data_IF_999820631105
#
_entry.id   IF_999820631105
#
_cell.length_a   1.000
_cell.length_b   1.000
_cell.length_c   1.000
_cell.angle_alpha   90.00
_cell.angle_beta   90.00
_cell.angle_gamma   90.00
#
_symmetry.space_group_name_H-M   'P 1'
#
loop_
_entity.id
_entity.type
_entity.pdbx_description
1 polymer ?
#
# COMPACT_ATOMS: atom_id res chain seq x y z
N UNK A 1 12.06 0.72 27.96
CA UNK A 1 10.40 0.90 28.23
C UNK A 1 10.63 2.61 27.49
N UNK A 2 10.47 3.01 26.32
CA UNK A 2 10.06 4.09 25.75
C UNK A 2 10.13 3.94 24.06
N UNK A 3 9.04 3.57 23.03
CA UNK A 3 8.86 3.88 21.93
C UNK A 3 7.49 3.56 21.47
N UNK A 4 6.34 4.21 22.13
CA UNK A 4 4.89 3.87 21.90
C UNK A 4 3.78 5.11 22.16
N UNK A 5 4.48 6.48 22.31
CA UNK A 5 3.76 7.62 21.70
C UNK A 5 3.75 8.41 20.40
N UNK A 6 4.93 8.38 20.63
CA UNK A 6 5.47 9.20 19.35
C UNK A 6 4.79 8.28 18.21
N UNK A 7 4.50 7.60 17.85
CA UNK A 7 4.72 6.56 16.29
C UNK A 7 3.47 6.81 16.05
N UNK A 8 2.52 7.27 17.24
CA UNK A 8 1.12 7.41 16.76
C UNK A 8 1.16 8.53 16.13
N UNK A 9 1.19 9.91 16.62
CA UNK A 9 0.90 11.06 16.45
C UNK A 9 1.61 11.43 14.61
N UNK A 10 2.66 11.05 14.28
CA UNK A 10 3.33 11.16 13.21
C UNK A 10 2.71 10.25 12.36
N UNK A 11 2.49 8.85 12.51
CA UNK A 11 1.40 8.02 11.35
C UNK A 11 0.36 8.37 11.49
N UNK A 12 -0.39 9.18 11.95
CA UNK A 12 -1.59 10.03 11.81
C UNK A 12 -1.64 11.57 10.93
N UNK A 13 -0.20 11.93 10.75
CA UNK A 13 0.27 13.04 10.62
C UNK A 13 0.64 12.74 9.45
N UNK A 14 1.11 11.75 9.21
CA UNK A 14 1.54 11.23 7.52
C UNK A 14 0.60 10.50 6.59
N UNK A 15 -0.03 10.31 8.28
CA UNK A 15 -1.62 9.58 7.09
C UNK A 15 -2.61 10.66 6.17
N UNK A 16 -2.97 11.92 7.87
CA UNK A 16 -3.43 13.11 6.88
C UNK A 16 -2.66 13.84 5.32
N UNK A 17 -1.53 13.54 5.52
CA UNK A 17 -0.43 14.25 4.68
C UNK A 17 -0.81 13.57 3.66
N UNK A 18 -1.10 12.31 3.40
CA UNK A 18 -1.31 11.61 2.05
C UNK A 18 -2.88 11.61 1.87
N UNK A 19 -3.66 11.80 2.31
CA UNK A 19 -5.54 12.19 2.23
C UNK A 19 -5.27 12.75 0.93
N UNK A 20 -5.32 13.78 0.44
CA UNK A 20 -5.57 14.51 -0.54
C UNK A 20 -5.39 13.43 -1.88
N UNK A 21 -3.80 12.58 -2.17
CA UNK A 21 -3.63 12.24 -2.77
C UNK A 21 -4.59 10.60 -3.22
N UNK A 22 -5.08 9.84 -1.55
CA UNK A 22 -6.00 8.93 -1.46
C UNK A 22 -7.03 9.41 -2.78
N UNK A 23 -7.86 11.15 -2.22
CA UNK A 23 -9.36 11.13 -2.71
C UNK A 23 -8.54 11.03 -4.12
N UNK A 24 -7.82 11.88 -4.78
CA UNK A 24 -7.67 12.35 -6.10
C UNK A 24 -7.85 10.77 -6.81
N UNK A 25 -7.04 9.78 -6.08
CA UNK A 25 -6.60 8.43 -7.10
C UNK A 25 -8.10 7.51 -6.59
N UNK A 26 -9.00 7.70 -5.79
CA UNK A 26 -10.48 7.20 -5.91
C UNK A 26 -11.02 7.97 -6.50
N UNK A 27 -11.00 8.96 -7.31
CA UNK A 27 -11.43 9.57 -8.24
C UNK A 27 -10.89 9.25 -9.61
N UNK A 28 -9.35 8.73 -9.71
CA UNK A 28 -9.36 8.26 -11.08
C UNK A 28 -10.30 7.67 -11.87
N UNK A 29 -10.13 7.94 -13.50
CA UNK A 29 -10.86 7.10 -14.07
C UNK A 29 -9.90 5.38 -14.18
N UNK A 30 -8.96 4.98 -14.27
CA UNK A 30 -8.43 3.75 -14.11
C UNK A 30 -7.24 3.86 -13.31
N UNK A 31 -6.97 2.46 -13.16
CA UNK A 31 -5.92 2.05 -12.17
C UNK A 31 -5.01 2.35 -12.12
N UNK A 32 -4.41 2.62 -13.64
CA UNK A 32 -2.99 3.37 -13.67
C UNK A 32 -3.15 4.49 -13.13
N UNK A 33 -4.05 5.60 -13.29
CA UNK A 33 -4.41 6.74 -13.35
C UNK A 33 -4.46 7.02 -11.53
N UNK A 34 -5.24 6.10 -10.84
CA UNK A 34 -4.97 6.10 -9.09
C UNK A 34 -3.74 5.76 -9.19
N UNK A 35 -2.64 4.88 -9.40
CA UNK A 35 -1.34 4.94 -9.28
C UNK A 35 -0.26 5.88 -9.45
N UNK A 36 -0.50 6.58 -10.69
CA UNK A 36 0.04 7.68 -10.77
C UNK A 36 -0.45 9.16 -9.63
N UNK A 37 -1.00 9.49 -9.15
CA UNK A 37 -1.22 9.81 -8.51
C UNK A 37 -0.35 9.63 -7.31
N UNK A 38 -0.18 8.64 -6.72
CA UNK A 38 0.78 8.22 -5.43
C UNK A 38 2.11 8.64 -6.40
N UNK A 39 2.46 8.10 -7.59
CA UNK A 39 3.87 8.35 -8.50
C UNK A 39 4.13 9.72 -8.19
N UNK A 40 3.28 10.82 -8.86
CA UNK A 40 3.66 12.23 -8.62
C UNK A 40 3.90 12.75 -7.03
N UNK A 41 3.24 12.18 -6.12
CA UNK A 41 3.51 12.37 -5.00
C UNK A 41 4.60 12.69 -4.42
N UNK A 42 4.79 11.10 -4.66
CA UNK A 42 6.27 10.40 -4.26
C UNK A 42 7.54 10.43 -5.11
N UNK A 43 7.54 10.85 -6.34
CA UNK A 43 8.41 10.65 -7.32
C UNK A 43 9.14 9.17 -7.59
N UNK A 44 8.08 8.17 -7.22
CA UNK A 44 8.53 7.11 -7.39
C UNK A 44 7.21 5.80 -8.09
N UNK A 45 7.42 5.49 -9.09
CA UNK A 45 6.26 4.37 -9.85
C UNK A 45 6.47 3.18 -8.82
N UNK A 46 5.31 2.30 -8.95
CA UNK A 46 5.31 0.76 -8.04
C UNK A 46 6.64 0.01 -8.79
N UNK A 47 7.15 0.49 -9.99
CA UNK A 47 8.24 -0.14 -10.47
C UNK A 47 9.28 0.55 -10.02
N UNK A 48 9.02 0.93 -9.76
CA UNK A 48 11.14 1.88 -8.94
C UNK A 48 10.61 0.97 -7.12
N UNK A 49 9.78 0.81 -7.09
CA UNK A 49 9.87 0.26 -5.62
C UNK A 49 9.74 -1.03 -5.25
N UNK A 50 9.23 -1.58 -6.39
CA UNK A 50 9.30 -3.11 -6.93
C UNK A 50 11.56 -3.25 -6.86
N UNK A 51 11.81 -2.40 -7.78
CA UNK A 51 13.35 -2.22 -7.89
C UNK A 51 13.93 -2.11 -6.61
N UNK A 52 13.13 -1.19 -5.68
CA UNK A 52 14.36 -0.98 -4.53
C UNK A 52 14.03 -1.94 -3.46
N UNK A 53 12.95 -2.72 -3.35
CA UNK A 53 12.80 -3.60 -2.72
C UNK A 53 13.29 -5.09 -2.95
N UNK A 54 13.57 -5.13 -4.21
CA UNK A 54 14.41 -6.51 -4.43
C UNK A 54 15.97 -6.18 -4.15
N UNK A 55 16.34 -5.39 -3.98
CA UNK A 55 17.95 -4.79 -3.96
C UNK A 55 18.65 -5.12 -2.97
N UNK A 56 19.19 -5.76 -3.01
CA UNK A 56 20.48 -7.20 -2.71
C UNK A 56 20.98 -6.93 -1.37
N UNK A 57 20.92 -5.60 -1.11
CA UNK A 57 21.73 -4.90 0.06
C UNK A 57 20.50 -5.15 1.46
N UNK A 58 19.54 -5.03 0.99
CA UNK A 58 17.96 -5.64 2.21
C UNK A 58 18.38 -6.71 2.34
N UNK A 59 19.50 -8.25 1.39
CA UNK A 59 19.88 -8.89 2.68
C UNK A 59 20.01 -9.28 3.62
N UNK A 60 20.10 -9.03 4.35
CA UNK A 60 20.35 -9.03 6.19
C UNK A 60 19.25 -7.92 7.03
N UNK A 61 18.80 -7.56 6.29
CA UNK A 61 17.40 -6.67 7.07
C UNK A 61 16.18 -7.86 6.96
N UNK A 62 15.84 -9.12 6.72
CA UNK A 62 14.66 -9.76 6.23
C UNK A 62 13.63 -9.36 7.17
N UNK A 63 13.66 -8.41 8.23
CA UNK A 63 12.65 -8.28 9.45
C UNK A 63 12.19 -6.48 9.42
N UNK A 64 13.48 -5.70 8.48
CA UNK A 64 12.86 -4.18 8.63
C UNK A 64 12.65 -3.81 6.72
N UNK A 65 13.37 -4.92 5.92
CA UNK A 65 13.40 -4.56 4.84
C UNK A 65 12.46 -4.56 3.40
N UNK A 66 13.31 -4.42 2.30
CA UNK A 66 11.99 -4.79 0.99
C UNK A 66 11.46 -5.72 0.48
N UNK A 67 12.00 -7.25 1.24
CA UNK A 67 10.70 -8.43 0.79
C UNK A 67 9.71 -8.30 1.23
N UNK A 68 9.42 -7.53 2.20
CA UNK A 68 8.13 -7.96 3.04
C UNK A 68 7.09 -6.88 2.17
N UNK A 69 7.70 -5.79 1.88
CA UNK A 69 7.08 -4.59 0.70
C UNK A 69 7.08 -5.25 -0.74
N UNK A 70 8.29 -6.21 -1.33
CA UNK A 70 7.64 -6.84 -2.44
C UNK A 70 6.57 -7.46 -2.78
N UNK A 71 6.37 -8.39 -2.04
CA UNK A 71 5.24 -9.06 -1.75
C UNK A 71 4.02 -7.88 -2.10
N UNK A 72 3.65 -7.06 -0.89
CA UNK A 72 2.78 -5.85 -0.89
C UNK A 72 2.37 -5.66 -2.58
N UNK A 73 3.85 -4.65 -3.14
CA UNK A 73 3.88 -4.16 -4.53
C UNK A 73 3.67 -4.74 -5.58
N UNK A 74 4.32 -5.79 -5.74
CA UNK A 74 3.36 -6.99 -6.43
C UNK A 74 1.87 -7.40 -6.59
N UNK A 75 1.81 -7.98 -5.64
CA UNK A 75 0.42 -7.60 -5.53
C UNK A 75 -0.64 -6.20 -5.82
N UNK A 76 -0.32 -5.32 -5.30
CA UNK A 76 -0.74 -4.20 -6.23
C UNK A 76 -0.35 -3.31 -7.14
N UNK A 77 0.89 -3.96 -7.80
CA UNK A 77 0.74 -3.76 -9.36
C UNK A 77 -0.04 -4.96 -10.35
N UNK A 78 0.36 -6.27 -9.79
CA UNK A 78 -0.85 -7.22 -10.75
C UNK A 78 -1.98 -6.63 -10.26
N UNK A 79 -2.67 -6.04 -9.46
CA UNK A 79 -4.28 -5.48 -9.37
C UNK A 79 -4.58 -4.72 -10.39
N UNK A 80 -3.72 -3.61 -10.25
CA UNK A 80 -3.59 -2.77 -11.78
C UNK A 80 -3.67 -3.34 -12.73
N UNK A 81 -3.04 -3.87 -13.45
CA UNK A 81 -2.60 -4.24 -14.22
C UNK A 81 -3.71 -5.46 -14.80
N UNK A 82 -4.32 -6.86 -13.98
CA UNK A 82 -5.76 -7.11 -14.17
C UNK A 82 -6.62 -5.97 -14.60
N UNK A 83 -7.15 -4.91 -13.68
CA UNK A 83 -8.13 -3.93 -13.86
C UNK A 83 -7.42 -3.14 -15.32
N UNK A 84 -6.81 -2.95 -15.88
CA UNK A 84 -6.30 -1.97 -17.22
C UNK A 84 -6.86 -3.45 -18.18
N UNK A 85 -6.29 -4.24 -17.80
CA UNK A 85 -6.92 -5.78 -18.96
C UNK A 85 -8.28 -6.15 -18.61
N UNK A 86 -8.89 -5.53 -18.10
CA UNK A 86 -10.30 -6.30 -17.74
C UNK A 86 -10.18 -7.49 -17.01
N UNK A 87 -9.45 -8.56 -16.91
CA UNK A 87 -9.04 -9.41 -16.72
C UNK A 87 -9.74 -10.37 -15.09
N UNK A 88 -11.09 -10.36 -15.15
CA UNK A 88 -11.50 -10.62 -13.81
C UNK A 88 -10.95 -11.52 -12.97
N UNK A 89 -10.37 -12.55 -13.48
CA UNK A 89 -9.99 -13.82 -12.74
C UNK A 89 -8.72 -13.32 -12.23
N UNK A 90 -7.75 -12.78 -13.04
CA UNK A 90 -6.65 -11.91 -12.19
C UNK A 90 -6.73 -10.64 -11.05
N UNK A 91 -7.76 -10.40 -11.15
CA UNK A 91 -8.34 -9.32 -10.37
C UNK A 91 -8.42 -10.05 -9.16
N UNK A 92 -9.44 -10.96 -9.17
CA UNK A 92 -9.66 -12.06 -8.12
C UNK A 92 -9.19 -12.28 -7.27
N UNK A 93 -7.49 -12.94 -8.18
CA UNK A 93 -6.73 -13.62 -7.68
C UNK A 93 -5.42 -12.53 -7.18
N UNK A 94 -5.37 -11.34 -7.79
CA UNK A 94 -4.66 -10.06 -6.94
C UNK A 94 -4.93 -9.44 -5.83
N UNK A 95 -6.69 -9.38 -6.10
CA UNK A 95 -7.48 -9.07 -4.80
C UNK A 95 -7.42 -9.62 -3.44
N UNK A 96 -7.15 -10.95 -3.40
CA UNK A 96 -7.36 -11.98 -2.76
C UNK A 96 -5.62 -12.29 -1.47
N UNK A 97 -4.70 -11.77 -2.92
CA UNK A 97 -3.55 -11.62 -2.69
C UNK A 97 -3.19 -10.19 -1.89
N UNK A 98 -3.98 -9.21 -1.81
CA UNK A 98 -3.48 -8.17 -1.13
C UNK A 98 -4.31 -8.29 0.18
N UNK A 99 -5.36 -8.73 0.32
CA UNK A 99 -6.07 -9.03 1.72
C UNK A 99 -5.46 -9.93 2.46
N UNK A 100 -4.68 -10.74 1.90
CA UNK A 100 -3.89 -11.94 2.56
C UNK A 100 -2.77 -11.16 3.02
N UNK A 101 -2.13 -10.28 2.23
CA UNK A 101 -0.53 -9.51 2.66
C UNK A 101 -0.14 -9.33 3.68
N UNK A 102 0.63 -9.56 4.14
CA UNK A 102 1.21 -9.47 5.59
C UNK A 102 2.64 -8.50 5.75
N UNK A 103 2.82 -7.88 6.28
CA UNK A 103 4.34 -7.20 7.07
C UNK A 103 4.70 -7.48 7.82
N UNK A 104 6.01 -7.38 8.65
CA UNK A 104 6.62 -7.72 9.73
C UNK A 104 5.60 -7.53 11.46
N UNK A 105 4.70 -6.68 10.83
CA UNK A 105 3.73 -6.35 12.11
C UNK A 105 2.48 -7.14 12.04
N UNK A 106 1.97 -7.60 11.37
CA UNK A 106 0.70 -7.84 10.92
C UNK A 106 0.20 -7.92 9.28
N UNK A 107 -0.85 -8.02 9.25
CA UNK A 107 -1.88 -7.70 8.18
C UNK A 107 -2.08 -6.31 7.46
N UNK A 108 -1.97 -6.26 6.43
CA UNK A 108 -1.62 -4.93 5.77
C UNK A 108 -3.22 -4.38 6.00
N UNK A 109 -4.37 -4.84 5.66
CA UNK A 109 -5.64 -4.50 6.07
C UNK A 109 -5.69 -4.30 7.17
N UNK A 110 -5.41 -4.23 8.24
CA UNK A 110 -5.73 -4.46 9.01
C UNK A 110 -4.93 -2.99 10.15
N UNK A 111 -3.73 -2.67 9.47
CA UNK A 111 -3.18 -1.51 9.60
C UNK A 111 -3.62 -0.37 8.67
N UNK A 112 -4.11 -0.42 7.95
CA UNK A 112 -4.63 0.42 6.94
C UNK A 112 -6.07 1.11 7.50
N UNK A 113 -7.35 -0.24 8.33
CA UNK A 113 -8.10 0.41 8.81
C UNK A 113 -7.76 1.12 10.00
N UNK A 114 -6.72 0.56 10.98
CA UNK A 114 -6.39 1.28 12.46
C UNK A 114 -6.39 2.56 11.58
N UNK A 115 -5.86 3.21 10.69
CA UNK A 115 -4.72 4.88 10.72
C UNK A 115 -5.90 4.93 10.11
N UNK A 116 -7.16 4.67 9.44
CA UNK A 116 -7.90 5.08 9.09
C UNK A 116 -8.63 5.78 9.65
N UNK A 117 -9.08 4.67 10.72
CA UNK A 117 -10.12 5.18 11.93
C UNK A 117 -9.26 6.49 12.90
N UNK A 118 -8.20 6.26 12.99
CA UNK A 118 -7.40 7.08 13.43
C UNK A 118 -7.43 8.47 13.20
N UNK A 119 -7.43 8.37 11.89
CA UNK A 119 -7.58 10.12 11.48
C UNK A 119 -9.40 10.34 10.87
N UNK A 120 -10.29 9.54 11.65
CA UNK A 120 -11.52 9.78 11.09
C UNK A 120 -12.24 9.32 9.94
N UNK A 121 -11.62 8.47 9.11
CA UNK A 121 -11.87 8.43 7.86
C UNK A 121 -12.79 6.96 7.89
N UNK A 122 -13.23 6.62 6.85
CA UNK A 122 -14.05 5.57 7.07
C UNK A 122 -13.30 4.42 5.83
N UNK A 123 -12.97 3.77 6.05
CA UNK A 123 -11.74 2.38 5.43
C UNK A 123 -13.30 1.87 4.61
N UNK A 124 -12.68 1.62 3.11
CA UNK A 124 -13.41 0.95 2.01
C UNK A 124 -14.09 -0.68 2.94
N UNK A 125 -15.22 -0.78 2.45
CA UNK A 125 -15.83 -1.71 2.90
C UNK A 125 -15.74 -3.36 2.22
N UNK A 126 -14.69 -2.86 1.20
CA UNK A 126 -13.61 -4.49 0.55
C UNK A 126 -12.44 -4.96 1.75
N UNK A 127 -12.54 -4.15 2.65
CA UNK A 127 -11.88 -4.88 3.50
C UNK A 127 -12.02 -5.74 5.14
N UNK A 128 -12.84 -5.61 4.79
CA UNK A 128 -13.81 -6.53 5.79
C UNK A 128 -13.70 -8.19 5.02
#
# INVERSE_FOLDING_TARGET
>A
MGASVESSEEQVEAWRTIQPVREAAANAQTAGQAASQFARRFGKSLADLENLYVNSHWKHAAAIGGHAWRGVTAAVAALRDAIEGGDIKEIEGATRSLLTARHNNGPVCAKITEVDGLVGIQSGEWWQ
#
